data_IF_220997828541
#
_entry.id   IF_220997828541
#
_cell.length_a   1.000
_cell.length_b   1.000
_cell.length_c   1.000
_cell.angle_alpha   90.00
_cell.angle_beta   90.00
_cell.angle_gamma   90.00
#
_symmetry.space_group_name_H-M   'P 1'
#
loop_
_entity.id
_entity.type
_entity.pdbx_description
1 polymer ?
#
# COMPACT_ATOMS: atom_id res chain seq x y z
N UNK A 1 25.05 40.88 -80.58
CA UNK A 1 25.20 41.13 -78.79
C UNK A 1 23.77 40.28 -78.64
N UNK A 2 24.01 39.37 -77.43
CA UNK A 2 22.77 38.26 -77.10
C UNK A 2 22.40 38.67 -75.86
N UNK A 3 21.06 37.92 -75.64
CA UNK A 3 20.62 37.63 -74.72
C UNK A 3 19.39 38.12 -73.72
N UNK A 4 18.26 37.25 -73.84
CA UNK A 4 17.20 37.16 -73.08
C UNK A 4 17.42 36.98 -71.45
N UNK A 5 16.37 37.36 -70.87
CA UNK A 5 15.95 36.71 -69.38
C UNK A 5 14.95 37.15 -68.62
N UNK A 6 13.41 36.64 -68.58
CA UNK A 6 13.40 35.09 -67.76
C UNK A 6 13.06 35.87 -66.34
N UNK A 7 11.37 35.26 -66.06
CA UNK A 7 10.54 35.19 -64.60
C UNK A 7 11.09 34.72 -63.64
N UNK A 8 10.74 35.49 -62.75
CA UNK A 8 10.16 34.35 -61.13
C UNK A 8 8.46 33.78 -60.67
N UNK A 9 8.37 32.98 -60.77
CA UNK A 9 7.09 32.94 -59.99
C UNK A 9 7.29 32.42 -58.79
N UNK A 10 6.03 32.84 -57.77
CA UNK A 10 5.55 32.93 -56.54
C UNK A 10 4.41 32.43 -56.01
N UNK A 11 4.08 31.20 -56.09
CA UNK A 11 2.99 30.31 -55.65
C UNK A 11 2.55 30.89 -54.22
N UNK A 12 1.51 31.07 -53.93
CA UNK A 12 1.12 31.61 -52.34
C UNK A 12 -0.50 30.80 -52.53
N UNK A 13 -0.62 29.81 -51.61
CA UNK A 13 -1.97 29.32 -50.63
C UNK A 13 -2.54 28.47 -51.20
N UNK A 14 -2.57 27.43 -50.08
CA UNK A 14 -3.81 26.48 -49.99
C UNK A 14 -2.82 25.95 -48.04
N UNK A 15 -3.46 26.91 -46.90
CA UNK A 15 -3.07 26.58 -45.78
C UNK A 15 -4.68 25.25 -45.32
N UNK A 16 -4.32 24.64 -44.44
CA UNK A 16 -5.46 23.57 -43.50
C UNK A 16 -5.42 22.41 -43.92
N UNK A 17 -4.51 21.47 -43.38
CA UNK A 17 -4.90 19.98 -42.74
C UNK A 17 -3.84 19.79 -41.86
N UNK A 18 -4.73 19.35 -40.37
CA UNK A 18 -3.95 18.80 -39.33
C UNK A 18 -2.77 18.81 -38.62
N UNK A 19 -3.06 19.01 -37.57
CA UNK A 19 -1.63 19.03 -36.98
C UNK A 19 -2.18 18.52 -34.98
N UNK A 20 -2.43 17.08 -35.18
CA UNK A 20 -2.80 16.78 -33.91
C UNK A 20 -0.73 16.59 -33.59
N UNK A 21 -0.61 16.88 -32.99
CA UNK A 21 0.96 16.28 -32.05
C UNK A 21 0.79 15.34 -31.27
N UNK A 22 0.97 14.42 -31.85
CA UNK A 22 1.25 13.40 -30.47
C UNK A 22 2.54 13.44 -30.12
N UNK A 23 2.98 13.71 -28.47
CA UNK A 23 3.60 14.79 -27.95
C UNK A 23 4.65 13.09 -27.76
N UNK A 24 6.02 13.57 -28.67
CA UNK A 24 6.70 12.56 -28.98
C UNK A 24 7.18 12.53 -27.54
N UNK A 25 7.95 10.79 -27.12
CA UNK A 25 8.54 11.14 -25.74
C UNK A 25 10.14 11.73 -25.93
N UNK A 26 10.43 12.51 -24.69
CA UNK A 26 11.58 12.97 -24.71
C UNK A 26 13.10 12.19 -25.42
N UNK A 27 13.80 12.46 -26.74
CA UNK A 27 14.56 12.30 -27.10
C UNK A 27 15.82 12.61 -26.61
N UNK A 28 16.83 12.20 -25.88
CA UNK A 28 17.83 12.24 -25.32
C UNK A 28 18.68 12.69 -26.30
N UNK A 29 20.22 13.31 -26.03
CA UNK A 29 20.78 13.81 -26.97
C UNK A 29 21.87 12.78 -27.81
N UNK A 30 21.76 11.42 -27.46
CA UNK A 30 22.78 9.90 -27.93
C UNK A 30 21.48 9.06 -28.15
N UNK A 31 20.14 9.72 -28.90
CA UNK A 31 19.34 8.60 -30.05
C UNK A 31 18.74 7.06 -28.80
N UNK A 32 18.96 7.33 -27.54
CA UNK A 32 18.27 5.90 -27.04
C UNK A 32 17.09 6.53 -26.28
N UNK A 33 16.06 5.67 -26.55
CA UNK A 33 14.47 5.46 -25.95
C UNK A 33 15.12 5.89 -24.11
N UNK A 34 14.59 6.38 -23.89
CA UNK A 34 14.93 6.74 -22.06
C UNK A 34 13.76 5.66 -21.72
N UNK A 35 14.61 4.11 -21.66
CA UNK A 35 13.46 3.12 -20.88
C UNK A 35 13.40 3.46 -19.73
N UNK A 36 12.14 3.52 -19.42
CA UNK A 36 11.66 3.59 -18.10
C UNK A 36 12.45 2.25 -17.34
N UNK A 37 12.52 3.09 -16.61
CA UNK A 37 13.42 1.36 -15.37
C UNK A 37 12.79 0.20 -15.19
N UNK A 38 13.33 -0.85 -15.86
CA UNK A 38 12.36 -2.06 -15.94
C UNK A 38 12.05 -2.29 -14.98
N UNK A 39 12.98 -2.39 -14.07
CA UNK A 39 12.21 -2.89 -12.32
C UNK A 39 10.90 -1.86 -11.86
N UNK A 40 10.80 -0.44 -11.81
CA UNK A 40 10.01 0.08 -11.91
C UNK A 40 8.57 -0.30 -12.80
N UNK A 41 8.75 -0.67 -13.88
CA UNK A 41 7.96 -1.14 -14.89
C UNK A 41 7.07 -2.46 -14.85
N UNK A 42 8.25 -3.26 -13.97
CA UNK A 42 7.59 -4.87 -13.46
C UNK A 42 6.33 -4.28 -11.93
N UNK A 43 7.11 -3.52 -11.28
CA UNK A 43 7.03 -3.37 -10.18
C UNK A 43 5.54 -2.65 -10.11
N UNK A 44 5.33 -1.85 -11.42
CA UNK A 44 3.74 -1.19 -11.52
C UNK A 44 2.74 -2.43 -12.03
N UNK A 45 3.16 -3.24 -12.82
CA UNK A 45 2.49 -4.26 -12.78
C UNK A 45 1.50 -4.91 -11.96
N UNK A 46 2.87 -5.69 -11.08
CA UNK A 46 2.86 -6.24 -9.78
C UNK A 46 1.58 -5.51 -8.83
N UNK A 47 2.41 -4.10 -8.80
CA UNK A 47 1.25 -2.81 -7.94
C UNK A 47 -0.43 -2.97 -8.44
N UNK A 48 -0.19 -3.13 -10.18
CA UNK A 48 -1.84 -3.24 -10.56
C UNK A 48 -2.86 -4.17 -9.92
N UNK A 49 -1.70 -5.62 -10.01
CA UNK A 49 -2.68 -6.77 -9.58
C UNK A 49 -2.95 -6.60 -8.04
N UNK A 50 -2.29 -5.99 -7.56
CA UNK A 50 -2.61 -5.90 -5.74
C UNK A 50 -3.55 -4.89 -5.91
N UNK A 51 -4.33 -3.59 -6.55
CA UNK A 51 -5.02 -2.97 -6.92
C UNK A 51 -6.50 -3.56 -7.18
N UNK A 52 -6.29 -4.28 -8.61
CA UNK A 52 -7.42 -5.20 -8.66
C UNK A 52 -7.86 -6.34 -7.60
N UNK A 53 -6.83 -6.99 -6.76
CA UNK A 53 -6.89 -7.86 -5.80
C UNK A 53 -7.93 -6.83 -4.55
N UNK A 54 -7.45 -5.78 -4.28
CA UNK A 54 -7.77 -4.90 -3.09
C UNK A 54 -9.35 -4.31 -3.70
N UNK A 55 -9.52 -4.05 -4.89
CA UNK A 55 -10.98 -4.22 -5.47
C UNK A 55 -12.08 -4.71 -5.07
N UNK A 56 -12.91 -4.61 -4.41
CA UNK A 56 -14.07 -5.17 -3.62
C UNK A 56 -15.27 -5.49 -4.58
N UNK A 57 -15.33 -4.54 -6.32
CA UNK A 57 -16.24 -5.35 -6.87
C UNK A 57 -15.34 -6.48 -7.29
N UNK A 58 -14.53 -6.36 -7.62
CA UNK A 58 -13.67 -7.73 -8.63
C UNK A 58 -14.16 -8.92 -7.39
N UNK A 59 -14.96 -9.98 -9.06
CA UNK A 59 -15.03 -11.01 -8.51
C UNK A 59 -14.34 -12.14 -9.26
N UNK A 60 -13.18 -12.17 -9.28
CA UNK A 60 -12.75 -12.63 -10.30
C UNK A 60 -12.06 -14.31 -9.06
N UNK A 61 -12.60 -15.06 -10.55
CA UNK A 61 -11.96 -16.40 -10.04
C UNK A 61 -10.34 -16.68 -9.28
N UNK A 62 -9.24 -15.96 -10.05
CA UNK A 62 -8.34 -16.08 -9.42
C UNK A 62 -8.04 -14.92 -8.01
N UNK A 63 -9.22 -14.59 -8.10
CA UNK A 63 -9.01 -13.02 -6.92
C UNK A 63 -9.53 -14.73 -5.74
N UNK A 64 -10.14 -15.19 -5.62
CA UNK A 64 -11.17 -16.35 -4.45
C UNK A 64 -9.96 -16.76 -3.96
N UNK A 65 -8.86 -17.72 -5.23
CA UNK A 65 -7.86 -18.58 -5.29
C UNK A 65 -6.56 -17.54 -4.40
N UNK A 66 -6.22 -16.28 -4.34
CA UNK A 66 -5.23 -15.97 -3.68
C UNK A 66 -5.92 -15.47 -1.85
N UNK A 67 -7.40 -15.39 -2.28
CA UNK A 67 -7.78 -14.66 -0.63
C UNK A 67 -8.08 -16.12 0.17
N UNK A 68 -8.10 -17.31 -0.54
CA UNK A 68 -7.85 -18.51 0.41
C UNK A 68 -6.49 -18.59 0.99
N UNK A 69 -5.31 -17.97 0.59
CA UNK A 69 -4.24 -18.13 0.66
C UNK A 69 -4.05 -17.10 1.66
N UNK A 70 -4.46 -15.74 1.52
CA UNK A 70 -4.22 -14.64 2.10
C UNK A 70 -4.64 -14.71 3.44
N UNK A 71 -5.96 -15.23 3.47
CA UNK A 71 -7.20 -15.09 4.64
C UNK A 71 -6.47 -15.26 5.97
N UNK A 72 -5.18 -16.54 5.73
CA UNK A 72 -5.06 -16.93 7.30
C UNK A 72 -4.14 -16.00 7.72
N UNK A 73 -3.78 -14.89 6.98
CA UNK A 73 -2.51 -13.75 7.44
C UNK A 73 -3.05 -12.49 7.19
N UNK A 74 -4.65 -11.99 7.27
CA UNK A 74 -5.59 -11.08 7.31
C UNK A 74 -5.84 -10.45 5.73
N UNK A 75 -5.52 -11.42 5.08
CA UNK A 75 -6.19 -10.69 3.67
C UNK A 75 -5.76 -9.84 2.45
N UNK A 76 -6.42 -8.41 2.89
CA UNK A 76 -6.37 -7.27 2.34
C UNK A 76 -5.89 -6.61 3.39
N UNK A 77 -5.80 -6.69 4.63
CA UNK A 77 -4.72 -6.21 5.60
C UNK A 77 -3.61 -6.45 6.05
N UNK A 78 -3.24 -7.31 4.98
CA UNK A 78 -1.57 -7.13 4.55
C UNK A 78 -0.80 -6.72 4.20
N UNK A 79 -2.09 -5.71 3.19
CA UNK A 79 -1.35 -4.70 1.92
C UNK A 79 -0.79 -3.23 2.92
N UNK A 80 -1.77 -2.87 3.71
CA UNK A 80 -1.60 -1.85 5.01
C UNK A 80 -0.37 -1.94 6.19
N UNK A 81 -0.02 -3.10 6.12
CA UNK A 81 0.71 -3.34 7.50
C UNK A 81 2.27 -3.06 7.40
N UNK A 82 2.70 -2.40 8.21
CA UNK A 82 4.11 -2.22 8.29
C UNK A 82 4.89 -3.39 8.30
N UNK A 83 5.07 -4.49 7.10
CA UNK A 83 5.43 -5.92 7.34
C UNK A 83 6.98 -5.72 6.80
N UNK A 84 7.60 -6.88 6.84
CA UNK A 84 9.31 -7.42 6.92
C UNK A 84 8.82 -8.06 5.44
N UNK A 85 10.05 -8.01 4.39
CA UNK A 85 10.16 -8.91 3.33
C UNK A 85 10.44 -10.51 3.67
N UNK A 86 11.05 -10.53 5.44
CA UNK A 86 10.91 -11.59 5.24
C UNK A 86 9.94 -12.61 5.73
N UNK A 87 8.80 -11.92 6.10
CA UNK A 87 7.39 -12.47 6.93
C UNK A 87 6.91 -12.92 5.12
N UNK A 88 6.76 -12.07 4.38
CA UNK A 88 6.27 -12.42 3.22
C UNK A 88 6.40 -13.43 2.20
N UNK A 89 7.75 -13.32 2.50
CA UNK A 89 8.50 -15.24 1.80
C UNK A 89 7.73 -16.34 2.59
N UNK A 90 7.69 -15.59 3.79
CA UNK A 90 7.41 -17.00 4.29
C UNK A 90 5.68 -17.13 4.43
N UNK A 91 5.01 -16.08 4.13
CA UNK A 91 3.30 -16.19 3.83
C UNK A 91 3.46 -16.76 2.15
N UNK A 92 4.60 -16.79 1.24
CA UNK A 92 4.13 -16.56 0.10
C UNK A 92 5.26 -17.78 -0.65
N UNK A 93 5.80 -18.99 0.25
CA UNK A 93 6.85 -19.26 -0.02
C UNK A 93 6.34 -20.59 -0.98
N UNK A 94 5.14 -20.92 -1.37
CA UNK A 94 5.25 -22.00 -2.63
C UNK A 94 4.51 -21.13 -3.91
N UNK A 95 4.53 -19.59 -3.87
CA UNK A 95 3.66 -18.82 -4.72
C UNK A 95 4.77 -17.66 -4.56
N UNK A 96 5.52 -18.03 -5.85
CA UNK A 96 7.10 -16.64 -6.33
C UNK A 96 6.19 -15.24 -7.16
N UNK A 97 4.74 -15.64 -7.56
CA UNK A 97 4.03 -14.41 -7.92
C UNK A 97 3.82 -13.82 -6.88
N UNK A 98 3.56 -14.46 -6.01
CA UNK A 98 2.42 -13.29 -5.01
C UNK A 98 3.94 -12.44 -4.35
N UNK A 99 4.86 -13.47 -3.81
CA UNK A 99 5.52 -13.10 -2.81
C UNK A 99 6.33 -12.02 -3.61
N UNK A 100 6.65 -12.11 -5.02
CA UNK A 100 6.90 -10.98 -5.67
C UNK A 100 5.92 -9.59 -5.86
N UNK A 101 4.85 -9.74 -5.82
CA UNK A 101 3.31 -8.86 -5.58
C UNK A 101 3.89 -7.92 -4.83
N UNK A 102 4.18 -9.06 -3.36
CA UNK A 102 3.52 -8.58 -1.79
C UNK A 102 4.92 -7.57 -1.79
N UNK A 103 6.18 -8.08 -2.21
CA UNK A 103 7.21 -7.20 -2.18
C UNK A 103 7.21 -6.31 -3.21
N UNK A 104 7.25 -5.92 -4.47
CA UNK A 104 6.75 -4.83 -5.05
C UNK A 104 5.96 -4.14 -4.19
N UNK A 105 4.85 -4.22 -3.66
CA UNK A 105 3.85 -3.30 -3.12
C UNK A 105 4.49 -2.71 -1.66
N UNK A 106 5.17 -3.49 -0.60
CA UNK A 106 5.72 -2.91 -0.09
C UNK A 106 6.95 -1.80 -0.05
N UNK A 107 7.74 -2.07 -1.39
CA UNK A 107 8.72 -1.07 -1.95
C UNK A 107 8.44 -0.03 -2.25
N UNK A 108 6.75 0.05 -2.91
CA UNK A 108 6.35 0.94 -3.15
C UNK A 108 5.74 2.09 -1.85
N UNK A 109 4.65 1.18 -1.59
CA UNK A 109 4.21 1.89 -0.29
C UNK A 109 5.11 2.48 0.74
N UNK A 110 6.50 1.63 1.02
CA UNK A 110 7.62 2.03 2.08
C UNK A 110 8.00 3.34 1.41
N UNK A 111 7.87 3.87 0.74
CA UNK A 111 8.20 5.07 -0.39
C UNK A 111 7.64 5.75 0.01
N UNK A 112 6.24 5.50 -0.27
CA UNK A 112 5.56 7.02 -0.18
C UNK A 112 4.91 7.09 1.20
N UNK A 113 4.87 6.60 2.41
CA UNK A 113 4.76 6.49 3.49
C UNK A 113 5.42 7.71 4.16
N UNK A 114 6.49 7.91 3.31
CA UNK A 114 6.91 9.58 4.14
C UNK A 114 6.48 10.49 4.87
N UNK A 115 4.62 10.67 4.51
CA UNK A 115 4.30 12.07 4.75
C UNK A 115 2.67 11.62 5.59
N UNK A 116 2.21 10.83 5.97
CA UNK A 116 1.03 10.87 6.90
C UNK A 116 1.50 10.07 7.97
N UNK A 117 1.03 10.16 9.38
CA UNK A 117 0.96 10.37 10.80
C UNK A 117 -0.08 8.96 10.87
N UNK A 118 -0.22 8.13 9.92
CA UNK A 118 -1.10 6.91 10.20
C UNK A 118 -1.19 5.97 11.87
N UNK A 119 -2.18 5.90 12.04
CA UNK A 119 -2.06 4.97 13.21
C UNK A 119 -1.48 3.86 13.02
N UNK A 120 -0.62 3.34 13.91
CA UNK A 120 -0.10 2.32 14.29
C UNK A 120 -1.27 1.05 14.13
N UNK A 121 -0.74 0.58 12.77
CA UNK A 121 -1.44 -1.48 12.58
C UNK A 121 -0.67 -2.52 13.53
N UNK A 122 -1.22 -2.74 14.24
CA UNK A 122 -0.71 -4.02 15.44
C UNK A 122 -0.68 -5.05 14.68
N UNK A 123 -0.99 -5.83 13.49
CA UNK A 123 -0.94 -6.50 13.09
C UNK A 123 0.07 -7.04 11.91
N UNK A 124 0.84 -8.05 12.23
CA UNK A 124 1.80 -8.39 10.61
C UNK A 124 2.94 -7.04 10.93
N UNK A 125 3.26 -6.67 12.20
CA UNK A 125 4.20 -4.93 12.19
C UNK A 125 5.60 -5.88 12.33
N UNK A 126 6.81 -5.26 11.50
CA UNK A 126 8.16 -5.76 11.72
C UNK A 126 8.23 -5.09 13.42
N UNK A 127 7.83 -4.02 13.77
CA UNK A 127 8.45 -3.53 14.77
C UNK A 127 7.50 -3.79 16.06
N UNK A 128 7.09 -4.59 15.96
CA UNK A 128 5.80 -5.58 16.68
C UNK A 128 5.58 -6.69 17.14
N UNK A 129 6.80 -7.44 17.24
CA UNK A 129 6.98 -8.83 17.11
C UNK A 129 7.51 -9.24 18.78
N UNK A 130 7.77 -11.22 18.64
CA UNK A 130 7.95 -11.84 19.65
C UNK A 130 8.53 -12.99 19.22
N UNK A 131 9.96 -12.98 19.53
CA UNK A 131 11.12 -13.78 19.05
C UNK A 131 10.73 -14.41 17.53
N UNK A 132 11.11 -13.14 16.90
CA UNK A 132 11.19 -12.63 15.76
C UNK A 132 9.64 -13.05 14.78
N UNK A 133 8.79 -13.36 15.32
CA UNK A 133 7.57 -13.65 15.09
C UNK A 133 6.63 -12.48 15.11
N UNK A 134 5.50 -12.23 14.03
CA UNK A 134 4.39 -10.96 14.27
C UNK A 134 3.42 -11.79 14.73
N UNK A 135 2.50 -10.98 15.11
CA UNK A 135 1.54 -11.67 15.69
C UNK A 135 0.22 -11.05 14.70
N UNK A 136 -0.89 -11.41 14.62
CA UNK A 136 -2.30 -11.69 13.77
C UNK A 136 -3.07 -12.72 14.88
N UNK A 137 -3.67 -11.97 15.62
CA UNK A 137 -5.26 -12.56 16.37
C UNK A 137 -6.44 -12.47 15.73
N UNK A 138 -6.26 -13.48 14.75
CA UNK A 138 -7.49 -13.33 13.57
C UNK A 138 -9.48 -12.94 13.85
N UNK A 139 -9.57 -13.69 15.67
CA UNK A 139 -10.41 -13.41 16.59
C UNK A 139 -10.37 -12.31 17.07
N UNK A 140 -9.10 -11.44 17.44
CA UNK A 140 -9.12 -9.80 17.94
C UNK A 140 -9.48 -9.14 16.69
N UNK A 141 -8.99 -9.15 15.58
CA UNK A 141 -8.72 -8.67 14.29
C UNK A 141 -10.70 -8.98 13.80
N UNK A 142 -11.13 -9.39 14.14
CA UNK A 142 -12.86 -9.75 13.75
C UNK A 142 -13.14 -9.44 14.41
N UNK A 143 -12.88 -8.95 15.71
CA UNK A 143 -13.38 -7.95 17.10
C UNK A 143 -13.38 -6.56 16.86
N UNK A 144 -12.90 -6.04 15.65
CA UNK A 144 -12.25 -4.86 15.20
C UNK A 144 -10.84 -3.95 15.76
N UNK A 145 -10.24 -5.01 16.43
CA UNK A 145 -9.22 -4.43 16.86
C UNK A 145 -7.88 -4.47 16.09
N UNK A 146 -7.52 -3.26 15.58
CA UNK A 146 -6.50 -3.27 14.34
C UNK A 146 -6.00 -2.19 14.78
N UNK A 147 -5.69 -1.11 15.33
CA UNK A 147 -4.52 -0.23 15.73
C UNK A 147 -3.73 -0.28 16.80
N UNK A 148 -2.65 0.22 17.38
CA UNK A 148 -2.78 0.48 18.69
C UNK A 148 -3.25 0.98 19.72
N UNK A 149 -3.57 2.32 19.20
CA UNK A 149 -4.72 3.15 19.78
C UNK A 149 -5.88 2.90 20.38
N UNK A 150 -6.18 1.78 19.87
CA UNK A 150 -7.71 1.28 20.66
C UNK A 150 -7.35 0.04 21.69
N UNK A 151 -5.92 -0.43 22.22
CA UNK A 151 -5.44 -0.88 22.75
C UNK A 151 -4.90 0.30 24.28
N UNK A 152 -5.14 1.46 23.78
CA UNK A 152 -4.50 2.80 24.60
C UNK A 152 -5.41 3.48 25.14
N UNK A 153 -5.54 3.61 26.77
CA UNK A 153 -6.02 5.26 27.22
C UNK A 153 -5.68 5.90 27.39
N UNK A 154 -6.22 7.58 26.93
CA UNK A 154 -5.88 8.28 26.90
C UNK A 154 -6.05 9.02 27.92
N UNK A 155 -6.53 8.96 28.78
CA UNK A 155 -7.08 9.54 30.02
C UNK A 155 -6.11 9.40 30.91
N UNK A 156 -5.68 7.87 30.85
CA UNK A 156 -5.12 7.82 32.06
C UNK A 156 -3.38 7.16 31.62
N UNK A 157 -3.67 7.93 30.25
CA UNK A 157 -1.99 7.65 29.40
C UNK A 157 -1.31 6.10 29.79
N UNK A 158 -2.09 5.05 29.93
CA UNK A 158 -1.28 3.70 29.80
C UNK A 158 -2.40 2.98 28.86
N UNK A 159 -1.68 1.99 28.44
CA UNK A 159 -2.67 0.63 27.47
C UNK A 159 -4.23 0.08 28.82
N UNK A 160 -5.23 -0.23 28.37
CA UNK A 160 -5.71 -0.75 29.38
C UNK A 160 -5.94 -1.84 30.33
N UNK A 161 -6.49 -2.21 31.42
CA UNK A 161 -5.77 -3.32 32.00
C UNK A 161 -6.95 -4.67 30.38
N UNK A 162 -6.51 -5.97 31.28
CA UNK A 162 -6.84 -7.39 30.47
C UNK A 162 -8.62 -6.82 30.78
N UNK A 163 -8.92 -6.74 31.58
CA UNK A 163 -9.99 -6.70 32.05
C UNK A 163 -11.16 -5.79 30.98
N UNK A 164 -10.18 -4.47 31.18
CA UNK A 164 -11.18 -3.75 30.40
C UNK A 164 -10.79 -3.86 28.62
N UNK A 165 -10.53 -4.81 28.21
CA UNK A 165 -10.22 -5.14 27.03
C UNK A 165 -11.15 -6.46 26.41
N UNK A 166 -11.31 -7.37 28.12
CA UNK A 166 -12.48 -8.23 27.99
C UNK A 166 -13.97 -7.60 27.60
N UNK A 167 -13.82 -6.77 28.55
CA UNK A 167 -14.89 -5.80 28.83
C UNK A 167 -15.33 -5.42 27.61
N UNK A 168 -14.80 -4.42 26.50
CA UNK A 168 -14.46 -3.34 25.64
C UNK A 168 -15.06 -4.11 24.19
N UNK A 169 -14.44 -5.58 24.22
CA UNK A 169 -14.06 -6.18 22.88
C UNK A 169 -14.89 -7.66 23.03
N UNK A 170 -15.22 -8.39 24.56
CA UNK A 170 -15.80 -8.89 24.41
C UNK A 170 -14.63 -10.09 24.35
N UNK A 171 -13.24 -10.12 24.58
CA UNK A 171 -12.15 -10.96 24.55
C UNK A 171 -12.09 -12.22 25.38
N UNK A 172 -12.17 -13.14 25.38
CA UNK A 172 -11.93 -14.74 26.53
C UNK A 172 -10.88 -14.15 27.36
N UNK A 173 -11.32 -14.67 28.69
CA UNK A 173 -10.54 -14.39 29.50
C UNK A 173 -9.28 -15.37 29.98
N UNK A 174 -9.41 -16.36 29.08
CA UNK A 174 -8.34 -16.88 28.71
C UNK A 174 -6.87 -16.61 27.81
N UNK A 175 -7.33 -15.44 27.00
CA UNK A 175 -6.40 -14.50 25.84
C UNK A 175 -5.38 -13.62 26.92
N UNK A 176 -5.36 -13.54 28.25
CA UNK A 176 -4.75 -12.93 29.23
C UNK A 176 -3.06 -13.44 28.86
N UNK A 177 -2.53 -14.17 28.20
CA UNK A 177 -1.36 -14.35 27.85
C UNK A 177 -0.77 -13.51 26.84
N UNK A 178 -1.90 -13.92 25.32
CA UNK A 178 -1.71 -13.18 24.14
C UNK A 178 -1.58 -11.32 24.67
N UNK A 179 -2.31 -11.42 25.49
CA UNK A 179 -2.47 -9.73 25.88
C UNK A 179 -1.15 -9.01 26.39
N UNK A 180 -0.54 -9.64 27.05
CA UNK A 180 0.17 -9.31 28.20
C UNK A 180 2.15 -9.55 27.19
N UNK A 181 1.53 -10.34 26.21
CA UNK A 181 3.01 -10.94 25.15
C UNK A 181 2.78 -9.73 24.21
N UNK A 182 1.83 -9.41 23.62
CA UNK A 182 1.29 -8.30 22.73
C UNK A 182 1.75 -7.08 23.11
N UNK A 183 1.52 -6.51 24.08
CA UNK A 183 1.38 -5.28 25.03
C UNK A 183 3.25 -4.81 25.43
N UNK A 184 3.57 -6.00 25.90
CA UNK A 184 5.15 -6.14 26.05
C UNK A 184 5.94 -5.74 24.95
N UNK A 185 5.81 -6.65 23.64
CA UNK A 185 6.14 -6.46 22.54
C UNK A 185 6.47 -4.69 21.79
N UNK A 186 5.00 -4.53 21.99
CA UNK A 186 4.91 -2.46 21.92
C UNK A 186 6.27 -1.89 21.74
N UNK A 187 7.04 -1.22 20.89
CA UNK A 187 8.18 -0.71 21.46
C UNK A 187 7.99 0.43 21.99
N UNK A 188 8.92 1.50 22.58
CA UNK A 188 8.92 2.58 23.60
C UNK A 188 8.25 3.66 22.39
N UNK A 189 9.29 3.86 21.30
CA UNK A 189 8.73 5.11 20.53
C UNK A 189 7.28 4.90 20.02
N UNK A 190 6.88 3.63 19.00
CA UNK A 190 5.39 3.63 19.37
C UNK A 190 4.22 3.86 20.79
N UNK A 191 4.88 3.91 21.61
CA UNK A 191 4.06 4.31 22.97
C UNK A 191 4.30 5.66 22.48
N UNK A 192 5.02 6.26 22.93
CA UNK A 192 5.59 8.13 22.60
C UNK A 192 5.05 8.47 21.76
N UNK A 193 4.73 8.24 20.47
CA UNK A 193 4.02 8.76 19.30
C UNK A 193 2.32 8.74 19.40
N UNK A 194 1.76 7.90 20.15
CA UNK A 194 0.31 7.80 20.70
C UNK A 194 0.38 8.39 21.51
N UNK A 195 0.95 9.09 22.53
CA UNK A 195 1.16 9.77 23.59
C UNK A 195 0.71 11.17 23.56
N UNK A 196 1.43 11.54 22.08
CA UNK A 196 1.24 12.77 21.07
C UNK A 196 0.52 13.20 20.87
N UNK A 197 -0.03 12.59 19.82
CA UNK A 197 -1.50 12.37 19.08
C UNK A 197 -2.64 12.18 19.98
N UNK A 198 -2.89 13.21 20.41
CA UNK A 198 -4.29 13.76 21.40
C UNK A 198 -6.02 13.18 20.48
N UNK A 199 -5.62 12.70 19.56
CA UNK A 199 -6.92 13.13 18.60
C UNK A 199 -7.19 11.86 17.53
N UNK A 200 -8.64 11.12 17.90
CA UNK A 200 -8.56 9.97 17.64
C UNK A 200 -9.06 10.27 15.79
N UNK A 201 -8.44 10.11 15.09
CA UNK A 201 -8.31 10.67 13.97
C UNK A 201 -8.81 9.85 13.15
N UNK A 202 -9.81 9.49 12.56
CA UNK A 202 -9.91 9.18 11.17
C UNK A 202 -9.43 9.32 10.03
N UNK A 203 -8.01 8.37 9.67
CA UNK A 203 -7.40 8.49 8.54
C UNK A 203 -7.90 7.28 7.48
N UNK A 204 -7.67 8.26 5.73
CA UNK A 204 -8.00 6.86 4.90
C UNK A 204 -6.33 6.45 4.88
N UNK A 205 -6.31 5.27 5.21
CA UNK A 205 -5.28 4.31 4.90
C UNK A 205 -4.81 4.68 2.91
N UNK A 206 -3.54 4.87 2.91
CA UNK A 206 -2.91 4.75 1.48
C UNK A 206 -3.45 4.01 0.78
N UNK A 207 -3.83 2.70 1.01
CA UNK A 207 -4.41 1.52 0.07
C UNK A 207 -5.80 2.58 0.13
N UNK A 208 -6.86 2.68 0.80
CA UNK A 208 -8.11 3.36 0.89
C UNK A 208 -7.92 4.71 -0.30
N UNK A 209 -7.02 5.37 0.27
CA UNK A 209 -6.83 6.62 -0.75
C UNK A 209 -6.22 6.12 -2.40
N UNK A 210 -5.63 5.10 -2.71
CA UNK A 210 -5.42 4.57 -4.36
C UNK A 210 -6.93 4.18 -4.79
N UNK A 211 -7.74 3.01 -4.07
CA UNK A 211 -9.16 2.96 -4.01
C UNK A 211 -10.41 3.94 -4.30
N UNK A 212 -9.98 4.86 -3.89
CA UNK A 212 -11.17 6.30 -3.44
C UNK A 212 -10.84 6.73 -5.49
N UNK A 213 -9.74 7.13 -5.27
CA UNK A 213 -9.19 7.56 -6.97
C UNK A 213 -9.93 7.46 -8.39
N UNK A 214 -9.68 5.77 -8.11
CA UNK A 214 -10.22 4.74 -9.61
C UNK A 214 -11.62 4.93 -8.90
N UNK A 215 -12.41 5.18 -8.50
CA UNK A 215 -13.99 5.12 -8.78
C UNK A 215 -14.42 6.67 -8.81
N UNK A 216 -13.57 8.35 -8.79
CA UNK A 216 -13.99 9.40 -9.65
C UNK A 216 -13.41 8.99 -10.95
N UNK A 217 -13.00 7.83 -11.85
CA UNK A 217 -12.54 8.42 -13.24
C UNK A 217 -13.60 7.52 -14.17
N UNK A 218 -15.06 7.29 -13.62
CA UNK A 218 -15.72 6.59 -14.41
C UNK A 218 -16.97 6.99 -14.81
#
# INVERSE_FOLDING_TARGET
MSFEIILPDHRVQRQSVDNYKEKKPSETENGGIQLTNIDSFLNAIKCNWVKRYLDNANTSKWKLFYQKILKKYGDSLLFECNISKYILHEIANENIFLSDALSAWCDVTHNLETQTSSKTILWNNKDITSNNKTFFYKDWFERSIKYVDQLYDYRIKDFYSFNDICYIYGIPSNNFLKYYTLIKSIPIHIKSEINTNNTPRTQTTFVENILGRTKQNK
#
